data_IF_032462610294
#
_entry.id   IF_032462610294
#
_cell.length_a   1.000
_cell.length_b   1.000
_cell.length_c   1.000
_cell.angle_alpha   90.00
_cell.angle_beta   90.00
_cell.angle_gamma   90.00
#
_symmetry.space_group_name_H-M   'P 1'
#
loop_
_entity.id
_entity.type
_entity.pdbx_description
1 polymer ?
#
# COMPACT_ATOMS: atom_id res chain seq x y z
N UNK A 1 -16.52 51.91 21.38
CA UNK A 1 -17.13 51.89 20.60
C UNK A 1 -18.25 51.47 19.63
N UNK A 2 -17.82 50.29 18.99
CA UNK A 2 -18.70 49.65 18.29
C UNK A 2 -19.72 49.05 19.43
N UNK A 3 -19.44 48.45 20.55
CA UNK A 3 -20.48 47.91 21.78
C UNK A 3 -21.91 49.47 22.20
N UNK A 4 -20.90 50.76 22.47
CA UNK A 4 -21.64 51.56 22.27
C UNK A 4 -23.19 51.99 21.14
N UNK A 5 -22.54 51.32 20.08
CA UNK A 5 -23.49 51.60 18.67
C UNK A 5 -24.61 50.42 18.64
N UNK A 6 -24.37 49.75 19.69
CA UNK A 6 -25.47 48.63 19.60
C UNK A 6 -24.79 47.12 18.71
N UNK A 7 -23.21 47.53 18.23
CA UNK A 7 -23.03 46.09 18.01
C UNK A 7 -22.38 44.97 18.53
N UNK A 8 -22.75 43.43 18.28
CA UNK A 8 -22.75 42.50 19.37
C UNK A 8 -20.94 42.00 18.58
N UNK A 9 -20.31 41.34 19.38
CA UNK A 9 -18.94 40.58 18.57
C UNK A 9 -19.34 39.42 18.56
N UNK A 10 -19.27 38.84 17.59
CA UNK A 10 -19.69 37.25 16.91
C UNK A 10 -18.18 36.89 16.40
N UNK A 11 -16.66 36.88 16.78
CA UNK A 11 -15.59 36.51 16.80
C UNK A 11 -15.92 34.96 17.16
N UNK A 12 -15.46 34.19 16.50
CA UNK A 12 -15.20 32.35 16.33
C UNK A 12 -14.19 32.26 16.91
N UNK A 13 -13.16 33.21 17.23
CA UNK A 13 -11.84 32.42 18.44
C UNK A 13 -11.46 33.32 19.21
N UNK A 14 -10.84 32.91 20.01
CA UNK A 14 -10.23 33.40 21.72
C UNK A 14 -8.94 34.74 21.14
N UNK A 15 -9.34 36.00 22.05
CA UNK A 15 -8.12 37.26 21.39
C UNK A 15 -6.58 36.75 21.47
N UNK A 16 -6.14 35.46 22.11
CA UNK A 16 -5.05 35.17 22.00
C UNK A 16 -4.77 34.31 20.59
N UNK A 17 -5.83 33.91 19.62
CA UNK A 17 -5.67 32.99 18.33
C UNK A 17 -5.88 33.98 17.36
N UNK A 18 -6.46 34.94 17.59
CA UNK A 18 -6.51 35.71 16.42
C UNK A 18 -6.61 37.53 16.35
N UNK A 19 -5.99 38.02 16.35
CA UNK A 19 -5.82 39.96 16.14
C UNK A 19 -7.67 40.22 15.21
N UNK A 20 -7.98 39.40 14.76
CA UNK A 20 -9.16 40.18 14.16
C UNK A 20 -10.64 40.29 15.16
N UNK A 21 -11.05 41.35 14.67
CA UNK A 21 -12.72 40.89 15.57
C UNK A 21 -13.50 41.25 15.02
N UNK A 22 -14.47 40.32 14.61
CA UNK A 22 -15.72 40.52 13.75
C UNK A 22 -17.00 41.13 14.36
N UNK A 23 -17.37 42.10 14.33
CA UNK A 23 -18.65 42.73 14.74
C UNK A 23 -20.23 42.98 14.24
N UNK A 24 -21.39 42.57 14.02
CA UNK A 24 -22.38 42.82 13.63
C UNK A 24 -23.30 43.28 14.38
N UNK A 25 -24.09 44.16 13.69
CA UNK A 25 -25.37 45.19 14.47
C UNK A 25 -26.43 44.11 13.92
N UNK A 26 -26.88 43.01 13.18
CA UNK A 26 -27.98 41.95 13.61
C UNK A 26 -28.09 41.25 14.45
N UNK A 27 -29.54 42.00 14.93
CA UNK A 27 -30.47 40.58 16.38
C UNK A 27 -30.44 39.42 15.90
N UNK A 28 -30.37 39.39 14.59
CA UNK A 28 -30.95 37.61 14.14
C UNK A 28 -29.48 37.03 14.28
N UNK A 29 -29.32 35.94 14.72
CA UNK A 29 -28.24 34.79 14.44
C UNK A 29 -28.30 34.15 13.38
N UNK A 30 -29.36 34.16 12.36
CA UNK A 30 -29.15 33.12 10.96
C UNK A 30 -28.42 34.54 9.86
N UNK A 31 -28.66 35.55 10.18
CA UNK A 31 -27.57 36.32 9.84
C UNK A 31 -26.43 36.26 10.33
N UNK A 32 -25.85 35.94 11.25
CA UNK A 32 -24.77 35.81 11.37
C UNK A 32 -24.35 34.84 10.61
N UNK A 33 -24.74 33.57 10.93
CA UNK A 33 -24.38 32.47 10.58
C UNK A 33 -24.20 32.63 8.80
N UNK A 34 -24.78 33.15 7.79
CA UNK A 34 -24.84 33.37 6.79
C UNK A 34 -23.69 34.43 6.29
N UNK A 35 -23.16 35.33 6.76
CA UNK A 35 -22.06 36.27 7.25
C UNK A 35 -20.95 35.41 7.52
N UNK A 36 -20.94 34.42 8.52
CA UNK A 36 -19.18 34.12 8.88
C UNK A 36 -19.19 32.75 8.11
N UNK A 37 -20.01 32.20 7.21
CA UNK A 37 -19.94 31.80 5.44
C UNK A 37 -19.53 31.76 4.66
N UNK A 38 -20.08 32.91 4.62
CA UNK A 38 -19.12 34.15 3.39
C UNK A 38 -18.27 34.56 3.59
N UNK A 39 -18.08 34.82 5.29
CA UNK A 39 -16.48 35.06 5.46
C UNK A 39 -15.56 33.81 5.00
N UNK A 40 -16.11 33.13 5.64
CA UNK A 40 -15.07 31.58 5.39
C UNK A 40 -14.74 31.41 4.03
N UNK A 41 -16.02 31.21 2.73
CA UNK A 41 -16.09 30.99 1.83
C UNK A 41 -14.90 32.12 0.57
N UNK A 42 -14.65 33.25 1.02
CA UNK A 42 -14.55 34.84 0.76
C UNK A 42 -13.00 34.78 1.64
N UNK A 43 -12.51 33.28 2.42
CA UNK A 43 -10.91 33.46 2.86
C UNK A 43 -10.60 34.10 4.06
N UNK A 44 -11.60 35.47 4.33
CA UNK A 44 -10.85 35.85 5.57
C UNK A 44 -11.67 35.53 6.64
N UNK A 45 -12.18 34.06 6.70
CA UNK A 45 -12.12 33.67 8.09
C UNK A 45 -11.79 32.84 7.45
N UNK A 46 -10.16 31.75 8.50
CA UNK A 46 -9.94 30.27 8.32
C UNK A 46 -10.36 29.82 9.69
N UNK A 47 -11.03 28.56 9.58
CA UNK A 47 -11.53 27.74 10.67
C UNK A 47 -10.34 27.70 11.52
N UNK A 48 -8.97 27.90 10.93
CA UNK A 48 -7.61 27.49 11.26
C UNK A 48 -7.07 28.36 11.32
N UNK A 49 -6.84 29.34 12.51
CA UNK A 49 -5.77 30.79 12.69
C UNK A 49 -4.25 30.38 12.33
N UNK A 50 -4.01 31.31 11.31
CA UNK A 50 -2.49 31.16 11.26
C UNK A 50 -1.20 30.47 11.84
N UNK A 51 -1.18 31.20 13.07
CA UNK A 51 -0.24 30.64 14.12
C UNK A 51 -0.24 29.71 14.99
N UNK A 52 -1.15 28.77 14.84
CA UNK A 52 -1.25 27.76 14.78
C UNK A 52 -1.21 26.42 13.85
N UNK A 53 0.49 25.93 13.88
CA UNK A 53 0.63 24.70 12.82
C UNK A 53 -0.27 23.89 13.04
N UNK A 54 -0.75 23.22 11.76
CA UNK A 54 -1.95 22.31 11.59
C UNK A 54 -1.59 20.94 12.35
N UNK A 55 -2.07 20.28 13.39
CA UNK A 55 -1.57 18.96 13.85
C UNK A 55 -1.54 18.16 12.72
N UNK A 56 -2.15 17.73 11.66
CA UNK A 56 -1.80 17.27 10.93
C UNK A 56 -0.47 17.41 9.55
N UNK A 57 -0.14 19.04 9.55
CA UNK A 57 0.92 19.06 8.93
C UNK A 57 1.98 19.44 9.82
N UNK A 58 2.25 18.93 11.21
CA UNK A 58 3.00 18.39 11.71
C UNK A 58 3.50 17.57 11.37
N UNK A 59 2.41 16.85 11.26
CA UNK A 59 2.42 14.92 11.28
C UNK A 59 3.18 14.96 10.20
N UNK A 60 2.67 15.34 9.05
CA UNK A 60 3.46 14.85 7.70
C UNK A 60 4.76 15.28 7.35
N UNK A 61 4.88 16.62 8.18
CA UNK A 61 6.55 17.23 8.07
C UNK A 61 7.46 16.19 9.14
N UNK A 62 6.91 15.48 10.11
CA UNK A 62 7.63 14.75 10.75
C UNK A 62 7.87 13.25 10.38
N UNK A 63 6.82 12.71 9.50
CA UNK A 63 6.36 11.60 8.41
C UNK A 63 7.24 12.16 7.70
N UNK A 64 7.62 12.55 6.83
CA UNK A 64 8.86 13.42 5.51
C UNK A 64 10.05 13.18 6.14
N UNK A 65 10.40 14.11 7.29
CA UNK A 65 11.72 14.04 7.90
C UNK A 65 12.37 12.65 8.20
N UNK A 66 11.31 11.77 9.13
CA UNK A 66 11.59 10.30 9.74
C UNK A 66 11.91 9.48 8.15
N UNK A 67 11.57 9.60 7.16
CA UNK A 67 11.27 8.61 5.91
C UNK A 67 12.90 9.34 5.23
N UNK A 68 13.38 10.81 4.97
CA UNK A 68 14.32 11.22 4.45
C UNK A 68 15.67 10.38 5.63
N UNK A 69 15.88 10.84 6.71
CA UNK A 69 16.61 10.55 7.92
C UNK A 69 16.34 9.19 8.01
N UNK A 70 15.60 7.86 7.38
CA UNK A 70 15.67 7.02 7.67
C UNK A 70 17.30 5.58 6.83
N UNK A 71 18.19 6.25 7.52
CA UNK A 71 19.46 5.03 6.82
C UNK A 71 19.41 3.79 6.65
N UNK A 72 18.11 3.04 6.69
CA UNK A 72 18.09 1.43 6.70
C UNK A 72 17.81 1.83 4.73
N UNK A 73 18.61 0.27 4.13
CA UNK A 73 18.17 -0.01 2.83
C UNK A 73 16.98 0.11 2.53
N UNK A 74 16.52 0.34 1.24
CA UNK A 74 15.55 0.57 0.73
C UNK A 74 13.66 -0.02 1.16
N UNK A 75 14.40 -1.43 1.58
CA UNK A 75 13.73 -1.61 2.60
C UNK A 75 12.83 -1.60 3.51
N UNK A 76 14.04 -0.45 4.79
CA UNK A 76 13.32 0.10 5.66
C UNK A 76 12.43 1.11 5.41
N UNK A 77 12.59 1.92 4.55
CA UNK A 77 11.76 3.20 3.69
C UNK A 77 10.57 2.47 3.46
N UNK A 78 10.74 1.32 2.44
CA UNK A 78 9.53 0.31 2.37
C UNK A 78 8.34 0.43 3.43
N UNK A 79 9.48 -0.17 4.54
CA UNK A 79 8.33 -0.49 5.36
C UNK A 79 7.54 0.28 6.46
N UNK A 80 8.47 1.55 6.43
CA UNK A 80 7.60 2.89 7.11
C UNK A 80 6.15 3.34 6.26
N UNK A 81 7.14 3.16 4.89
CA UNK A 81 5.80 4.09 4.31
C UNK A 81 4.55 2.70 3.64
N UNK A 82 4.37 1.42 3.95
CA UNK A 82 3.76 0.60 3.78
C UNK A 82 2.83 0.58 4.99
N UNK A 83 2.43 1.23 6.23
CA UNK A 83 2.13 1.09 7.34
C UNK A 83 0.82 2.29 6.68
N UNK A 84 1.01 3.13 6.33
CA UNK A 84 -0.22 4.23 5.85
C UNK A 84 -0.34 4.65 3.82
N UNK A 85 0.31 3.92 3.48
CA UNK A 85 0.29 3.96 2.03
C UNK A 85 -1.11 3.50 1.92
N UNK A 86 -1.94 2.27 2.09
CA UNK A 86 -3.00 1.93 1.57
C UNK A 86 -4.27 2.88 2.23
N UNK A 87 -4.13 3.68 3.35
CA UNK A 87 -4.86 4.79 3.83
C UNK A 87 -5.58 5.82 2.86
N UNK A 88 -3.66 6.10 2.56
CA UNK A 88 -4.31 7.29 1.47
C UNK A 88 -3.66 7.48 0.22
N UNK A 89 -4.57 8.14 -0.67
CA UNK A 89 -4.63 7.87 -2.41
C UNK A 89 -3.19 8.61 -2.79
N UNK A 90 -2.28 8.30 -3.83
CA UNK A 90 -1.28 8.60 -4.26
C UNK A 90 -0.93 9.80 -4.43
N UNK A 91 -2.11 10.38 -5.01
CA UNK A 91 -1.83 12.11 -4.99
C UNK A 91 -1.77 12.34 -3.53
N UNK A 92 -2.49 12.44 -2.80
CA UNK A 92 -2.17 12.68 -1.32
C UNK A 92 -0.56 12.68 -0.63
N UNK A 93 -0.13 11.14 -1.06
CA UNK A 93 1.00 10.68 -0.33
C UNK A 93 2.29 11.44 -1.54
N UNK A 94 1.87 11.66 -2.85
CA UNK A 94 3.23 12.36 -3.36
C UNK A 94 3.24 13.79 -2.86
N UNK A 95 2.49 14.22 -2.70
CA UNK A 95 1.29 15.69 -2.67
C UNK A 95 2.49 16.17 -1.29
N UNK A 96 2.21 14.99 -0.22
CA UNK A 96 2.54 15.34 1.33
C UNK A 96 3.83 14.92 1.64
N UNK A 97 4.50 13.83 0.82
CA UNK A 97 5.36 13.32 1.30
C UNK A 97 6.69 13.69 -0.08
N UNK A 98 6.11 13.84 -1.05
CA UNK A 98 7.69 14.42 -1.76
C UNK A 98 7.71 12.93 -2.60
N UNK A 99 7.36 11.87 -2.56
CA UNK A 99 7.63 10.63 -2.87
C UNK A 99 7.12 10.36 -4.45
N UNK A 100 7.41 9.40 -5.11
CA UNK A 100 7.23 8.72 -6.51
C UNK A 100 6.16 7.76 -6.37
N UNK A 101 5.65 7.75 -7.13
CA UNK A 101 4.77 6.77 -7.28
C UNK A 101 5.37 5.33 -7.53
N UNK A 102 6.51 5.02 -7.66
CA UNK A 102 7.13 3.99 -8.01
C UNK A 102 7.40 3.50 -6.38
N UNK A 103 7.80 4.39 -5.58
CA UNK A 103 7.76 4.28 -4.04
C UNK A 103 6.62 3.72 -3.25
N UNK A 104 5.65 4.53 -3.66
CA UNK A 104 4.28 4.45 -3.07
C UNK A 104 3.48 2.58 -3.48
N UNK A 105 3.81 2.40 -4.86
CA UNK A 105 3.15 1.25 -5.82
C UNK A 105 4.16 -0.08 -4.72
N UNK A 106 5.68 0.50 -4.60
CA UNK A 106 6.29 -0.75 -4.03
C UNK A 106 5.86 -1.19 -2.58
N UNK A 107 5.77 0.05 -1.48
CA UNK A 107 5.10 -0.09 -0.63
C UNK A 107 3.96 -0.74 -0.58
N UNK A 108 2.86 -0.29 -1.45
CA UNK A 108 1.54 -1.46 -1.13
C UNK A 108 1.84 -2.59 -1.47
N UNK A 109 2.48 -2.71 -2.71
CA UNK A 109 2.74 -4.46 -2.76
C UNK A 109 3.79 -4.99 -1.88
N UNK A 110 4.36 -4.07 -0.71
CA UNK A 110 4.99 -4.99 0.16
C UNK A 110 4.15 -4.87 1.23
N UNK A 111 2.94 -4.20 1.67
CA UNK A 111 2.32 -4.64 2.76
C UNK A 111 1.18 -5.86 2.56
N UNK A 112 1.13 -5.74 1.02
CA UNK A 112 0.07 -7.20 1.21
C UNK A 112 0.78 -8.19 1.06
N UNK A 113 2.27 -8.31 0.67
CA UNK A 113 3.32 -9.68 0.77
C UNK A 113 3.62 -9.48 2.64
N UNK A 114 4.09 -9.02 3.02
CA UNK A 114 4.97 -9.26 4.34
C UNK A 114 3.77 -8.48 5.53
N UNK A 115 2.38 -7.63 4.90
CA UNK A 115 2.30 -7.19 6.20
C UNK A 115 2.45 -6.00 6.67
N UNK A 116 2.16 -4.48 6.90
CA UNK A 116 2.40 -3.30 6.71
C UNK A 116 3.27 -3.13 7.88
N UNK A 117 4.36 -2.64 8.20
CA UNK A 117 4.91 -2.01 8.89
C UNK A 117 6.37 -3.45 8.90
N UNK A 118 5.84 -4.84 8.96
CA UNK A 118 6.53 -5.87 9.08
C UNK A 118 7.60 -6.26 8.62
N UNK A 119 8.47 -7.00 9.21
CA UNK A 119 10.20 -7.34 8.22
C UNK A 119 9.68 -8.21 6.82
N UNK A 120 10.47 -7.87 6.24
CA UNK A 120 10.12 -8.59 4.70
C UNK A 120 10.63 -9.83 5.59
N UNK A 121 9.82 -11.28 4.71
CA UNK A 121 9.32 -12.44 4.88
C UNK A 121 10.98 -12.78 4.63
N UNK A 122 11.77 -13.49 5.48
CA UNK A 122 12.62 -14.31 5.61
C UNK A 122 12.33 -14.97 4.11
N UNK A 123 13.43 -14.73 2.62
CA UNK A 123 13.23 -15.99 1.85
C UNK A 123 13.72 -16.96 2.38
N UNK A 124 12.72 -18.50 2.12
CA UNK A 124 13.58 -19.75 2.65
C UNK A 124 14.65 -19.93 2.15
N UNK A 125 15.83 -19.77 2.77
CA UNK A 125 16.86 -20.55 2.35
C UNK A 125 16.70 -22.09 1.66
N UNK A 126 16.13 -22.11 0.86
CA UNK A 126 15.68 -23.58 -0.02
C UNK A 126 17.71 -23.71 -0.08
N UNK A 127 17.73 -24.67 1.37
CA UNK A 127 19.19 -25.27 1.10
C UNK A 127 18.60 -26.66 0.00
N UNK A 128 19.05 -26.83 -1.05
CA UNK A 128 19.20 -28.41 -1.79
C UNK A 128 19.68 -28.96 -1.32
N UNK A 129 19.50 -29.36 -0.06
CA UNK A 129 20.06 -30.71 0.16
C UNK A 129 19.27 -31.46 -0.34
N UNK A 130 19.70 -32.00 -1.26
CA UNK A 130 19.61 -32.89 -2.14
C UNK A 130 20.54 -33.85 -2.81
N UNK A 131 21.07 -34.10 -2.17
CA UNK A 131 21.88 -34.93 -2.64
C UNK A 131 20.50 -36.28 -2.73
N UNK A 132 19.94 -36.22 -4.09
CA UNK A 132 18.85 -37.38 -3.62
C UNK A 132 19.44 -38.62 -3.22
N UNK A 133 19.20 -39.71 -2.57
CA UNK A 133 19.76 -41.02 -2.40
C UNK A 133 19.65 -41.69 -3.66
N UNK A 134 21.05 -42.27 -3.97
CA UNK A 134 21.04 -43.24 -4.86
C UNK A 134 19.84 -43.58 -5.34
N UNK A 135 19.08 -44.59 -4.37
CA UNK A 135 18.14 -45.47 -4.71
C UNK A 135 16.79 -44.61 -5.29
N UNK A 136 16.44 -42.98 -5.24
CA UNK A 136 15.50 -42.11 -5.14
C UNK A 136 16.35 -41.90 -6.96
N UNK A 137 17.31 -41.50 -7.62
CA UNK A 137 17.47 -41.41 -8.53
C UNK A 137 17.06 -42.59 -9.40
N UNK A 138 17.77 -43.90 -8.67
CA UNK A 138 17.52 -45.03 -9.87
C UNK A 138 15.90 -45.35 -9.91
N UNK A 139 14.90 -45.12 -8.97
CA UNK A 139 13.38 -44.87 -9.47
C UNK A 139 13.43 -43.80 -9.95
N UNK A 140 13.69 -42.87 -10.56
CA UNK A 140 13.53 -41.64 -11.08
C UNK A 140 14.14 -42.26 -13.00
N UNK A 141 15.31 -42.70 -12.54
CA UNK A 141 15.31 -42.83 -13.84
C UNK A 141 14.70 -44.25 -14.69
N UNK A 142 14.27 -45.71 -13.73
CA UNK A 142 13.33 -46.50 -14.16
C UNK A 142 11.99 -45.90 -14.76
N UNK A 143 11.28 -45.15 -13.86
CA UNK A 143 10.35 -43.96 -14.41
C UNK A 143 10.63 -42.95 -15.58
N UNK A 144 11.73 -42.91 -15.57
CA UNK A 144 11.54 -42.16 -17.16
C UNK A 144 11.99 -43.03 -17.80
N UNK A 145 12.86 -43.91 -18.20
CA UNK A 145 12.92 -44.75 -19.39
C UNK A 145 11.58 -46.02 -19.88
N UNK A 146 10.84 -45.76 -18.75
CA UNK A 146 8.97 -46.28 -18.82
C UNK A 146 8.44 -46.10 -19.89
N UNK A 147 8.12 -46.76 -21.03
CA UNK A 147 7.59 -45.87 -22.25
C UNK A 147 6.05 -45.96 -21.51
N UNK A 148 5.48 -47.13 -20.47
CA UNK A 148 4.12 -46.27 -20.15
C UNK A 148 3.94 -44.95 -19.66
N UNK A 149 4.76 -44.60 -18.93
CA UNK A 149 4.81 -43.27 -18.38
C UNK A 149 5.26 -41.89 -19.20
N UNK A 150 6.37 -42.49 -19.77
CA UNK A 150 6.37 -41.36 -20.86
C UNK A 150 6.91 -41.57 -22.82
N UNK A 151 6.45 -40.73 -23.30
CA UNK A 151 6.46 -40.55 -24.66
C UNK A 151 7.85 -39.42 -25.20
N UNK A 152 8.79 -39.86 -25.75
CA UNK A 152 9.84 -39.40 -26.79
C UNK A 152 9.34 -38.47 -27.60
N UNK A 153 9.91 -37.10 -27.17
CA UNK A 153 9.39 -35.91 -28.61
C UNK A 153 10.22 -36.59 -29.93
N UNK A 154 9.49 -36.50 -30.97
CA UNK A 154 10.68 -36.40 -32.07
C UNK A 154 11.20 -35.72 -32.73
N UNK A 155 10.71 -34.89 -32.43
CA UNK A 155 11.00 -33.42 -33.55
C UNK A 155 11.57 -32.25 -31.95
N UNK A 156 11.81 -32.74 -31.18
CA UNK A 156 12.75 -31.53 -29.95
C UNK A 156 13.41 -32.47 -29.13
N UNK A 157 15.11 -32.03 -28.71
CA UNK A 157 15.70 -32.34 -28.46
C UNK A 157 16.07 -31.15 -27.42
N UNK A 158 16.67 -31.75 -26.11
CA UNK A 158 17.39 -30.43 -25.28
C UNK A 158 18.60 -29.99 -26.04
N UNK A 159 18.07 -28.57 -26.06
CA UNK A 159 19.84 -28.13 -26.90
C UNK A 159 21.26 -28.17 -26.41
N UNK A 160 21.15 -28.12 -25.00
CA UNK A 160 22.59 -28.45 -24.26
C UNK A 160 23.21 -30.05 -24.42
N UNK A 161 21.95 -31.00 -24.35
CA UNK A 161 22.37 -32.47 -24.36
C UNK A 161 22.35 -33.16 -25.66
N UNK A 162 21.69 -32.58 -26.62
CA UNK A 162 21.00 -32.97 -27.94
C UNK A 162 19.97 -34.56 -27.91
N UNK A 163 19.91 -34.41 -26.65
CA UNK A 163 18.93 -35.82 -25.85
C UNK A 163 17.44 -35.32 -26.21
N UNK A 164 16.51 -36.42 -26.72
CA UNK A 164 15.65 -36.35 -26.75
C UNK A 164 15.03 -35.86 -25.89
N UNK A 165 13.81 -34.99 -25.75
CA UNK A 165 13.02 -34.34 -24.59
C UNK A 165 11.80 -35.09 -24.67
N UNK A 166 11.52 -36.07 -23.02
CA UNK A 166 10.40 -36.68 -22.63
C UNK A 166 9.29 -35.69 -22.01
N UNK A 167 8.19 -36.50 -22.52
CA UNK A 167 6.88 -36.24 -22.23
C UNK A 167 5.84 -37.30 -21.32
N UNK A 168 5.76 -36.41 -19.99
CA UNK A 168 4.69 -37.47 -19.15
C UNK A 168 3.65 -37.50 -20.00
N UNK A 169 3.24 -39.01 -20.12
CA UNK A 169 1.94 -39.20 -20.25
C UNK A 169 0.71 -39.22 -19.46
N UNK A 170 -0.61 -38.51 -20.15
CA UNK A 170 -1.74 -37.85 -19.22
C UNK A 170 -2.25 -39.47 -19.09
N UNK A 171 -2.43 -39.88 -17.89
CA UNK A 171 -3.24 -41.20 -16.79
C UNK A 171 -4.14 -40.64 -16.48
N UNK A 172 -5.18 -39.80 -16.81
CA UNK A 172 -6.42 -39.12 -16.86
C UNK A 172 -7.54 -40.39 -17.17
N UNK A 173 -7.06 -40.98 -18.13
CA UNK A 173 -8.38 -41.89 -18.11
C UNK A 173 -8.66 -43.62 -17.30
N UNK A 174 -7.31 -43.21 -16.23
CA UNK A 174 -7.51 -44.47 -15.24
C UNK A 174 -8.48 -44.13 -14.10
N UNK A 175 -8.43 -42.82 -13.97
CA UNK A 175 -9.29 -42.21 -13.06
C UNK A 175 -10.99 -42.04 -13.43
N UNK A 176 -11.14 -41.66 -14.08
CA UNK A 176 -12.11 -41.08 -14.84
C UNK A 176 -13.19 -41.64 -15.40
N UNK A 177 -13.32 -43.43 -14.69
CA UNK A 177 -14.20 -44.12 -15.08
C UNK A 177 -14.86 -44.65 -13.62
N UNK A 178 -14.61 -44.27 -12.65
CA UNK A 178 -15.31 -44.94 -11.17
C UNK A 178 -15.92 -43.39 -10.61
N UNK A 179 -15.74 -42.53 -11.10
CA UNK A 179 -17.15 -41.47 -11.21
C UNK A 179 -18.40 -41.28 -11.86
N UNK A 180 -18.59 -42.04 -13.31
CA UNK A 180 -19.94 -42.19 -13.46
C UNK A 180 -20.24 -43.78 -13.29
N UNK A 181 -20.73 -44.18 -11.82
CA UNK A 181 -21.93 -44.98 -12.03
C UNK A 181 -23.06 -43.97 -11.32
N UNK A 182 -24.13 -44.30 -12.17
CA UNK A 182 -25.51 -43.62 -12.05
C UNK A 182 -26.08 -44.81 -10.69
N UNK A 183 -27.34 -44.17 -10.24
CA UNK A 183 -27.70 -44.58 -8.81
C UNK A 183 -29.03 -45.78 -9.66
#
# INVERSE_FOLDING_TARGET
MLKAAGCTNITPFDSDISSYKFWTKSADLAVDQVFLKDLYHSGFLSPHPSDIQHPAEIFWNCFAESYKKNKNSADGKCRILSIIAQEFTYHDLQEKLGISFHSINFARKFARINGPGCAPLQKIKVSRNSRLIQKMQDQFEIFFQDKANVTISSYKVDPKTGLPILYLLDQKQIYGNDFLKPI
#
